data_IF_279503811333
#
_entry.id   IF_279503811333
#
_cell.length_a   1.000
_cell.length_b   1.000
_cell.length_c   1.000
_cell.angle_alpha   90.00
_cell.angle_beta   90.00
_cell.angle_gamma   90.00
#
_symmetry.space_group_name_H-M   'P 1'
#
loop_
_entity.id
_entity.type
_entity.pdbx_description
1 polymer ?
#
# COMPACT_ATOMS: atom_id res chain seq x y z
N UNK A 1 -15.77 12.12 18.56
CA UNK A 1 -14.64 11.15 19.47
C UNK A 1 -13.27 11.74 18.93
N UNK A 2 -12.43 12.35 19.75
CA UNK A 2 -10.92 12.67 19.43
C UNK A 2 -10.29 10.97 19.05
N UNK A 3 -9.63 10.85 17.84
CA UNK A 3 -8.81 9.66 17.86
C UNK A 3 -7.50 10.80 18.62
N UNK A 4 -6.86 9.39 20.28
CA UNK A 4 -5.92 10.26 20.38
C UNK A 4 -4.70 9.49 20.09
N UNK A 5 -3.77 10.54 19.70
CA UNK A 5 -2.51 9.70 18.94
C UNK A 5 -1.50 9.58 19.35
N UNK A 6 -0.66 8.44 19.85
CA UNK A 6 0.81 8.47 20.63
C UNK A 6 1.61 9.32 20.54
N UNK A 7 1.70 10.14 18.99
CA UNK A 7 2.97 11.10 18.98
C UNK A 7 3.47 12.17 19.71
N UNK A 8 2.31 12.44 20.25
CA UNK A 8 2.62 13.75 21.27
C UNK A 8 1.97 13.65 22.82
N UNK A 9 2.64 12.58 23.37
CA UNK A 9 2.49 12.32 25.11
C UNK A 9 3.93 13.76 25.45
N UNK A 10 3.18 14.61 25.74
CA UNK A 10 4.06 15.56 27.05
C UNK A 10 4.21 14.35 28.49
N UNK A 11 5.38 14.89 28.31
CA UNK A 11 6.13 14.78 30.18
C UNK A 11 5.20 14.56 30.61
N UNK A 12 5.27 14.01 31.93
CA UNK A 12 4.70 13.52 33.02
C UNK A 12 4.59 14.71 33.82
N UNK A 13 3.58 15.19 34.79
CA UNK A 13 3.54 15.74 35.81
C UNK A 13 4.16 15.69 37.51
N UNK A 14 4.31 15.97 38.21
CA UNK A 14 4.82 15.69 39.17
C UNK A 14 4.79 14.52 40.35
N UNK A 15 3.00 14.35 39.73
CA UNK A 15 2.01 14.16 40.27
C UNK A 15 1.53 12.51 39.72
N UNK A 16 1.39 12.87 38.27
CA UNK A 16 1.92 11.72 37.53
C UNK A 16 2.74 10.55 37.43
N UNK A 17 4.06 10.97 38.01
CA UNK A 17 4.88 10.66 37.91
C UNK A 17 4.75 9.35 38.99
N UNK A 18 4.52 9.93 40.51
CA UNK A 18 3.98 9.35 41.73
C UNK A 18 2.95 8.48 41.90
N UNK A 19 2.13 8.83 40.89
CA UNK A 19 1.02 7.72 40.74
C UNK A 19 1.39 7.02 39.56
N UNK A 20 2.16 6.95 38.84
CA UNK A 20 2.46 5.92 37.69
C UNK A 20 3.61 4.66 38.53
N UNK A 21 4.84 5.25 39.73
CA UNK A 21 5.04 5.14 40.40
C UNK A 21 5.23 3.99 41.66
N UNK A 22 3.53 4.60 41.87
CA UNK A 22 3.19 3.45 42.78
C UNK A 22 2.62 2.26 43.02
N UNK A 23 2.85 1.31 43.65
CA UNK A 23 3.08 -0.11 43.38
C UNK A 23 2.12 -0.46 43.82
N UNK A 24 1.04 -0.36 44.19
CA UNK A 24 -0.34 -0.89 43.59
C UNK A 24 -0.80 -0.53 42.33
N UNK A 25 -0.39 0.68 41.62
CA UNK A 25 -1.18 1.21 40.45
C UNK A 25 -0.12 0.24 39.89
N UNK A 26 0.73 0.14 39.39
CA UNK A 26 2.17 -0.51 39.01
C UNK A 26 1.95 -2.30 38.42
N UNK A 27 1.22 -2.79 40.01
CA UNK A 27 0.73 -3.74 40.30
C UNK A 27 -0.12 -4.38 38.59
N UNK A 28 -1.27 -3.54 38.60
CA UNK A 28 -2.73 -3.61 37.90
C UNK A 28 -2.23 -3.96 36.34
N UNK A 29 -0.90 -3.33 35.94
CA UNK A 29 -0.60 -3.60 34.83
C UNK A 29 -0.04 -5.12 34.37
N UNK A 30 0.73 -5.37 35.37
CA UNK A 30 1.31 -6.83 35.55
C UNK A 30 -0.23 -7.94 35.63
N UNK A 31 -1.17 -7.65 36.54
CA UNK A 31 -2.29 -8.31 36.75
C UNK A 31 -2.94 -8.18 35.25
N UNK A 32 -3.12 -6.94 34.36
CA UNK A 32 -3.65 -7.28 32.97
C UNK A 32 -3.03 -8.14 32.08
N UNK A 33 -1.38 -7.91 32.15
CA UNK A 33 -0.68 -9.14 31.23
C UNK A 33 -0.95 -10.44 31.40
N UNK A 34 -1.38 -10.72 32.91
CA UNK A 34 -1.41 -11.87 33.71
C UNK A 34 -3.00 -12.55 33.14
N UNK A 35 -3.55 -11.69 33.29
CA UNK A 35 -5.33 -11.90 32.85
C UNK A 35 -5.58 -12.36 31.55
N UNK A 36 -4.52 -11.72 30.22
CA UNK A 36 -4.78 -11.75 29.02
C UNK A 36 -3.57 -12.46 28.54
N UNK A 37 -3.17 -13.43 29.43
CA UNK A 37 -1.55 -14.29 28.92
C UNK A 37 -0.86 -13.73 28.33
N UNK A 38 -0.73 -12.70 27.90
CA UNK A 38 0.27 -11.70 27.75
C UNK A 38 1.74 -11.95 28.03
N UNK A 39 2.85 -12.20 26.96
CA UNK A 39 4.17 -12.66 27.55
C UNK A 39 4.55 -11.13 27.92
N UNK A 40 5.50 -11.05 28.80
CA UNK A 40 5.85 -9.69 29.56
C UNK A 40 7.09 -9.37 28.24
N UNK A 41 8.18 -10.15 27.99
CA UNK A 41 9.06 -9.62 27.01
C UNK A 41 8.42 -8.90 26.31
N UNK A 42 7.55 -9.52 25.37
CA UNK A 42 6.86 -9.02 23.75
C UNK A 42 6.19 -7.94 24.19
N UNK A 43 5.11 -7.66 25.35
CA UNK A 43 3.88 -7.10 25.51
C UNK A 43 4.35 -5.44 26.29
N UNK A 44 5.75 -5.96 26.98
CA UNK A 44 5.85 -4.65 28.12
C UNK A 44 5.74 -3.09 26.97
N UNK A 45 6.95 -3.50 26.09
CA UNK A 45 7.41 -2.13 25.35
C UNK A 45 6.33 -1.83 24.69
N UNK A 46 5.52 -2.55 24.39
CA UNK A 46 3.92 -2.58 23.28
C UNK A 46 3.21 -1.40 24.18
N UNK A 47 2.77 -1.74 25.17
CA UNK A 47 1.78 -1.45 26.43
C UNK A 47 2.35 -0.43 27.43
N UNK A 48 3.50 -0.31 27.63
CA UNK A 48 3.87 0.47 28.84
C UNK A 48 3.85 2.51 28.65
N UNK A 49 3.84 2.65 27.28
CA UNK A 49 2.75 3.94 27.27
C UNK A 49 1.35 3.97 27.36
N UNK A 50 0.87 3.20 27.16
CA UNK A 50 -0.41 3.18 26.98
C UNK A 50 -1.17 3.45 28.64
N UNK A 51 -0.17 2.55 29.29
CA UNK A 51 -0.11 2.77 31.10
C UNK A 51 0.38 4.28 31.23
N UNK A 52 1.06 4.50 31.34
CA UNK A 52 1.59 6.04 31.49
C UNK A 52 0.17 7.04 30.92
N UNK A 53 -0.37 6.93 30.12
CA UNK A 53 -1.87 7.74 29.35
C UNK A 53 -2.83 7.51 30.04
N UNK A 54 -2.87 6.01 30.15
CA UNK A 54 -3.61 5.78 31.39
C UNK A 54 -3.81 6.80 32.57
N UNK A 55 -2.55 7.04 33.15
CA UNK A 55 -2.63 7.54 34.43
C UNK A 55 -2.65 9.06 34.00
N UNK A 56 -1.99 9.66 33.05
CA UNK A 56 -2.57 11.03 32.80
C UNK A 56 -4.17 11.59 32.44
N UNK A 57 -4.60 10.10 31.92
CA UNK A 57 -6.52 10.45 31.28
C UNK A 57 -6.76 10.37 32.88
N UNK A 58 -6.53 9.16 33.69
CA UNK A 58 -7.27 9.64 34.90
C UNK A 58 -7.34 10.73 35.91
N UNK A 59 -5.95 11.16 35.97
CA UNK A 59 -5.52 12.32 36.99
C UNK A 59 -6.31 13.73 36.46
N UNK A 60 -6.48 13.81 34.62
CA UNK A 60 -6.61 14.94 34.03
C UNK A 60 -8.38 15.38 33.90
N UNK A 61 -8.78 13.68 33.65
CA UNK A 61 -10.15 14.07 33.71
C UNK A 61 -10.76 13.66 34.97
N UNK A 62 -11.87 14.44 36.11
CA UNK A 62 -12.16 14.03 37.40
C UNK A 62 -13.77 13.16 36.87
N UNK A 63 -14.48 13.06 36.05
CA UNK A 63 -15.48 11.88 35.63
C UNK A 63 -14.95 10.43 35.42
N UNK A 64 -13.41 10.52 35.39
CA UNK A 64 -13.01 8.61 35.55
C UNK A 64 -12.83 8.29 36.62
N UNK A 65 -12.22 9.58 37.78
CA UNK A 65 -11.95 9.12 39.20
C UNK A 65 -13.24 8.44 39.45
N UNK A 66 -14.97 8.33 39.41
CA UNK A 66 -15.62 7.90 39.93
C UNK A 66 -15.68 6.35 39.77
N UNK A 67 -14.66 5.90 38.85
CA UNK A 67 -13.98 4.37 38.98
C UNK A 67 -12.88 4.35 39.12
N UNK A 68 -12.48 2.50 39.97
CA UNK A 68 -11.37 2.30 39.73
C UNK A 68 -10.16 2.89 38.58
N UNK A 69 -9.24 3.17 39.28
CA UNK A 69 -7.93 3.29 38.02
C UNK A 69 -8.08 1.74 37.14
N UNK A 70 -7.79 1.05 37.78
CA UNK A 70 -7.67 -0.45 37.24
C UNK A 70 -9.00 -0.95 36.11
N UNK A 71 -10.06 -0.33 35.77
CA UNK A 71 -10.99 -0.27 35.39
C UNK A 71 -10.81 1.02 33.93
N UNK A 72 -10.38 1.64 34.23
CA UNK A 72 -9.79 2.76 33.12
C UNK A 72 -8.92 2.27 32.72
N UNK A 73 -7.61 1.78 33.42
CA UNK A 73 -6.47 0.80 32.72
C UNK A 73 -6.51 -0.30 31.82
N UNK A 74 -7.78 -0.78 32.28
CA UNK A 74 -7.72 -2.46 31.47
C UNK A 74 -8.43 -1.83 30.12
N UNK A 75 -9.26 -0.70 29.97
CA UNK A 75 -9.71 -0.11 28.72
C UNK A 75 -9.02 0.65 28.15
N UNK A 76 -8.10 1.18 28.66
CA UNK A 76 -7.03 1.61 27.81
C UNK A 76 -5.74 0.96 27.06
N UNK A 77 -5.32 0.05 27.75
CA UNK A 77 -4.66 -1.82 27.28
C UNK A 77 -5.80 -2.48 26.39
N UNK A 78 -7.06 -2.21 26.28
CA UNK A 78 -7.68 -3.06 25.37
C UNK A 78 -7.61 -2.75 24.46
N UNK A 79 -7.90 -1.27 24.22
CA UNK A 79 -7.95 -0.41 23.09
C UNK A 79 -6.53 -0.62 21.89
N UNK A 80 -5.39 -0.63 23.31
CA UNK A 80 -4.01 -0.39 22.52
C UNK A 80 -3.58 -2.13 22.04
N UNK A 81 -3.86 -2.91 22.66
CA UNK A 81 -3.93 -4.18 22.22
C UNK A 81 -4.68 -4.46 20.77
N UNK A 82 -5.95 -4.06 20.79
CA UNK A 82 -6.51 -4.52 19.14
C UNK A 82 -5.89 -3.63 18.33
N UNK A 83 -5.67 -2.36 18.49
CA UNK A 83 -5.40 -1.67 17.24
C UNK A 83 -3.72 -1.90 17.18
N UNK A 84 -2.92 -2.82 18.21
CA UNK A 84 -1.65 -3.66 17.86
C UNK A 84 -1.64 -4.66 17.18
N UNK A 85 -2.76 -5.82 17.35
CA UNK A 85 -3.18 -6.67 16.66
C UNK A 85 -3.73 -6.07 15.18
N UNK A 86 -4.52 -5.27 15.23
CA UNK A 86 -5.22 -4.95 13.88
C UNK A 86 -3.81 -4.24 12.74
N UNK A 87 -3.07 -3.32 13.23
CA UNK A 87 -2.07 -2.92 12.45
C UNK A 87 -0.89 -4.14 12.58
N UNK A 88 -0.86 -5.32 13.11
CA UNK A 88 0.15 -6.39 12.37
C UNK A 88 -0.86 -6.91 11.31
N UNK A 89 -2.06 -7.21 11.19
CA UNK A 89 -3.03 -8.24 10.18
C UNK A 89 -3.49 -6.98 8.96
N UNK A 90 -2.63 -5.69 9.38
CA UNK A 90 -3.16 -5.02 7.57
C UNK A 90 -2.55 -5.66 6.34
N UNK A 91 -3.22 -5.69 5.15
CA UNK A 91 -2.60 -5.56 4.13
C UNK A 91 -1.44 -5.16 3.47
N UNK A 92 -0.96 -3.81 4.18
CA UNK A 92 0.37 -3.26 4.36
C UNK A 92 1.94 -3.83 5.11
N UNK A 93 1.06 -5.34 5.86
CA UNK A 93 2.74 -5.86 6.82
C UNK A 93 2.19 -7.18 6.31
N UNK A 94 0.92 -7.60 5.99
CA UNK A 94 0.30 -8.97 5.31
C UNK A 94 0.12 -9.02 4.10
N UNK A 95 0.70 -8.72 2.83
CA UNK A 95 0.06 -8.35 1.40
C UNK A 95 0.10 -10.18 1.14
N UNK A 96 -0.66 -10.54 0.53
CA UNK A 96 -1.56 -12.23 -0.36
C UNK A 96 0.17 -13.04 -0.89
N UNK A 97 1.10 -11.90 -1.20
CA UNK A 97 2.25 -12.22 -1.88
C UNK A 97 3.23 -12.50 -1.00
N UNK A 98 2.89 -12.37 -0.01
CA UNK A 98 4.28 -12.14 1.35
C UNK A 98 4.91 -10.42 1.27
N UNK A 99 6.26 -10.21 2.22
CA UNK A 99 7.08 -9.37 2.13
C UNK A 99 8.21 -9.44 1.47
N UNK A 100 8.82 -9.33 0.28
CA UNK A 100 10.12 -9.20 -0.15
C UNK A 100 10.96 -7.85 0.00
N UNK A 101 11.86 -8.36 0.94
CA UNK A 101 13.36 -7.43 1.22
C UNK A 101 14.10 -6.67 -0.37
N UNK A 102 14.82 -6.02 0.67
CA UNK A 102 15.61 -5.25 -0.72
C UNK A 102 16.79 -6.22 -1.44
N UNK A 103 17.10 -7.14 0.15
CA UNK A 103 18.03 -8.08 0.16
C UNK A 103 17.69 -9.44 -0.49
N UNK A 104 16.21 -9.45 -0.46
CA UNK A 104 15.93 -11.10 -0.90
C UNK A 104 16.83 -11.75 -2.35
N UNK A 105 16.90 -12.90 -2.50
CA UNK A 105 18.22 -13.13 -3.15
C UNK A 105 17.22 -14.29 -3.54
N UNK A 106 17.25 -14.42 -5.36
CA UNK A 106 16.42 -15.30 -6.44
C UNK A 106 17.64 -16.24 -7.09
N UNK A 107 17.24 -17.26 -7.45
CA UNK A 107 18.06 -17.91 -7.84
C UNK A 107 17.63 -18.16 -9.33
N UNK A 108 18.69 -17.70 -10.48
CA UNK A 108 18.31 -17.77 -11.81
C UNK A 108 18.20 -19.52 -12.20
N UNK A 109 17.96 -19.65 -13.43
CA UNK A 109 17.73 -20.57 -13.85
C UNK A 109 18.75 -21.86 -14.12
N UNK A 110 20.16 -21.36 -13.64
CA UNK A 110 21.53 -21.35 -12.91
C UNK A 110 21.90 -22.20 -12.04
N UNK A 111 20.84 -21.46 -11.07
CA UNK A 111 21.42 -21.75 -9.61
C UNK A 111 21.83 -20.66 -9.24
N UNK A 112 22.24 -19.62 -9.66
CA UNK A 112 22.98 -18.64 -9.14
C UNK A 112 21.75 -17.80 -8.12
N UNK A 113 22.58 -17.70 -7.27
CA UNK A 113 21.71 -16.68 -6.17
C UNK A 113 22.08 -14.97 -6.61
N UNK A 114 20.78 -14.43 -6.93
CA UNK A 114 21.00 -12.75 -7.44
C UNK A 114 20.06 -12.35 -6.05
N UNK A 115 20.74 -10.92 -6.02
CA UNK A 115 19.55 -9.93 -5.17
C UNK A 115 18.52 -9.12 -6.39
N UNK A 116 17.63 -9.34 -6.01
CA UNK A 116 16.54 -9.03 -6.29
C UNK A 116 16.79 -7.51 -7.11
N UNK A 117 17.34 -6.31 -6.88
CA UNK A 117 18.02 -5.19 -7.56
C UNK A 117 18.15 -5.48 -8.75
N UNK A 118 19.52 -6.50 -8.83
CA UNK A 118 19.87 -6.97 -10.48
C UNK A 118 19.11 -7.27 -11.30
N UNK A 119 18.19 -7.75 -10.60
CA UNK A 119 16.63 -8.22 -11.98
C UNK A 119 15.57 -6.62 -12.32
N UNK A 120 15.67 -5.58 -11.27
CA UNK A 120 14.95 -4.38 -10.93
C UNK A 120 15.58 -3.32 -12.31
N UNK A 121 17.24 -3.64 -12.63
CA UNK A 121 17.96 -2.40 -12.72
C UNK A 121 18.69 -3.48 -14.34
N UNK A 122 18.20 -2.98 -15.86
CA UNK A 122 19.08 -3.46 -16.93
C UNK A 122 20.38 -3.00 -16.93
N UNK A 123 21.62 -3.75 -16.30
CA UNK A 123 22.94 -3.25 -15.81
C UNK A 123 23.56 -3.09 -17.07
N UNK A 124 22.68 -3.58 -18.59
CA UNK A 124 23.86 -3.22 -19.87
C UNK A 124 22.99 -1.95 -20.74
N UNK A 125 22.01 -1.63 -19.66
CA UNK A 125 21.17 -0.29 -20.45
C UNK A 125 21.22 0.41 -19.33
N UNK A 126 21.99 1.67 -19.86
CA UNK A 126 22.40 3.16 -18.85
C UNK A 126 20.83 3.45 -18.53
N UNK A 127 21.07 3.75 -17.45
CA UNK A 127 19.78 4.54 -16.71
C UNK A 127 18.91 5.41 -17.35
N UNK A 128 19.63 6.43 -18.25
CA UNK A 128 19.25 7.71 -19.15
C UNK A 128 18.25 6.98 -20.11
N UNK A 129 19.28 6.29 -20.12
CA UNK A 129 18.38 5.61 -21.98
C UNK A 129 16.67 4.53 -21.19
N UNK A 130 17.15 3.86 -19.84
CA UNK A 130 16.03 3.54 -19.50
C UNK A 130 14.54 4.38 -19.07
N UNK A 131 15.27 5.45 -18.29
CA UNK A 131 14.15 6.44 -18.02
C UNK A 131 13.45 7.25 -19.53
N UNK A 132 14.33 7.27 -20.25
CA UNK A 132 14.00 8.19 -21.57
C UNK A 132 13.13 7.28 -22.30
N UNK A 133 13.25 5.85 -22.48
CA UNK A 133 12.65 4.86 -23.31
C UNK A 133 11.06 4.67 -22.56
N UNK A 134 11.55 4.92 -20.89
CA UNK A 134 9.92 4.50 -20.30
C UNK A 134 9.23 6.02 -20.29
N UNK A 135 9.77 7.45 -20.36
CA UNK A 135 9.08 8.73 -20.56
C UNK A 135 8.64 8.18 -21.82
N UNK A 136 9.38 8.11 -22.91
CA UNK A 136 8.72 8.24 -24.09
C UNK A 136 7.43 6.78 -24.77
N UNK A 137 7.56 5.88 -23.28
CA UNK A 137 6.44 4.69 -23.79
C UNK A 137 4.66 5.34 -22.91
N UNK A 138 5.38 6.10 -22.08
CA UNK A 138 3.78 7.00 -21.47
C UNK A 138 3.14 7.50 -22.10
N UNK A 139 4.18 8.48 -23.12
CA UNK A 139 3.52 9.49 -24.16
C UNK A 139 3.01 8.77 -25.10
N UNK A 140 3.71 8.12 -25.83
CA UNK A 140 3.17 6.97 -26.74
C UNK A 140 1.93 6.40 -26.49
N UNK A 141 1.56 5.64 -25.19
CA UNK A 141 0.51 5.21 -24.49
C UNK A 141 -0.72 5.69 -24.81
N UNK A 142 -0.07 7.26 -23.53
CA UNK A 142 -0.92 8.15 -23.31
C UNK A 142 -1.99 8.62 -24.87
N UNK A 143 -1.04 9.00 -26.24
CA UNK A 143 -1.68 9.28 -27.03
C UNK A 143 -2.30 8.18 -27.87
N UNK A 144 -1.91 6.81 -27.66
CA UNK A 144 -2.54 5.95 -27.96
C UNK A 144 -4.10 5.59 -27.57
N UNK A 145 -4.24 5.90 -26.39
CA UNK A 145 -5.48 5.86 -25.61
C UNK A 145 -6.47 6.70 -25.21
N UNK A 146 -5.94 8.25 -25.40
CA UNK A 146 -7.00 9.06 -25.52
C UNK A 146 -7.84 9.31 -26.48
N UNK A 147 -8.62 10.30 -26.61
CA UNK A 147 -9.85 10.48 -27.73
C UNK A 147 -9.09 11.85 -28.03
N UNK A 148 -8.81 11.66 -29.25
CA UNK A 148 -8.73 12.51 -30.30
C UNK A 148 -9.71 13.54 -30.67
N UNK A 149 -10.01 14.97 -30.80
CA UNK A 149 -10.86 15.91 -30.80
C UNK A 149 -12.31 15.00 -32.03
N UNK A 150 -11.89 14.33 -32.17
CA UNK A 150 -13.13 13.75 -33.87
C UNK A 150 -13.98 12.33 -33.44
N UNK A 151 -13.93 12.32 -32.41
CA UNK A 151 -14.86 10.79 -31.34
C UNK A 151 -16.09 11.15 -30.55
N UNK A 152 -16.87 10.38 -30.40
CA UNK A 152 -17.51 10.56 -28.93
C UNK A 152 -17.10 10.07 -27.66
N UNK A 153 -16.36 11.31 -27.00
CA UNK A 153 -15.77 11.56 -25.78
C UNK A 153 -15.22 12.86 -25.38
N UNK A 154 -14.84 12.79 -23.96
CA UNK A 154 -14.36 14.49 -23.57
C UNK A 154 -12.62 14.12 -24.06
N UNK A 155 -12.11 15.38 -24.56
CA UNK A 155 -10.72 15.95 -24.94
C UNK A 155 -9.83 15.03 -23.75
N UNK A 156 -8.92 14.48 -24.18
CA UNK A 156 -7.70 13.97 -22.84
C UNK A 156 -8.57 12.72 -21.93
N UNK A 157 -10.09 12.19 -22.23
CA UNK A 157 -10.30 11.42 -21.45
C UNK A 157 -9.68 10.03 -22.32
N UNK A 158 -9.79 8.46 -21.58
CA UNK A 158 -9.30 7.34 -22.11
C UNK A 158 -10.19 6.62 -22.56
N UNK A 159 -9.70 6.35 -24.07
CA UNK A 159 -10.71 5.45 -24.77
C UNK A 159 -10.48 3.67 -24.10
N UNK A 160 -11.42 3.76 -23.60
CA UNK A 160 -11.19 2.08 -22.97
C UNK A 160 -11.10 0.96 -24.57
N UNK A 161 -11.65 1.48 -25.28
CA UNK A 161 -11.46 -0.01 -26.89
C UNK A 161 -9.92 0.25 -26.71
N UNK A 162 -9.63 1.19 -26.86
CA UNK A 162 -7.88 1.72 -27.89
C UNK A 162 -7.01 1.03 -26.59
N UNK A 163 -7.76 1.18 -25.61
CA UNK A 163 -6.35 0.38 -24.40
C UNK A 163 -6.56 -0.35 -24.39
N UNK A 164 -7.82 -1.58 -24.74
CA UNK A 164 -7.84 -2.86 -24.48
C UNK A 164 -7.11 -3.51 -25.97
N UNK A 165 -7.39 -2.66 -26.82
CA UNK A 165 -6.47 -3.43 -27.96
C UNK A 165 -4.92 -3.23 -27.89
N UNK A 166 -4.69 -2.01 -27.30
CA UNK A 166 -3.32 -1.68 -27.73
C UNK A 166 -2.66 -2.80 -26.24
N UNK A 167 -3.13 -3.10 -24.58
CA UNK A 167 -2.60 -3.90 -23.85
C UNK A 167 -2.31 -5.60 -24.53
N UNK A 168 -3.40 -5.88 -25.16
CA UNK A 168 -3.52 -7.28 -25.72
C UNK A 168 -2.18 -7.13 -26.43
N UNK A 169 -2.11 -6.35 -27.72
CA UNK A 169 -1.09 -6.22 -28.50
C UNK A 169 0.55 -5.84 -28.08
N UNK A 170 0.60 -5.22 -26.82
CA UNK A 170 1.92 -5.52 -25.88
C UNK A 170 2.47 -6.67 -24.95
N UNK A 171 0.71 -7.37 -25.28
CA UNK A 171 1.03 -8.61 -24.08
C UNK A 171 1.24 -9.56 -25.53
N UNK A 172 1.12 -9.49 -26.72
CA UNK A 172 1.73 -10.49 -27.64
C UNK A 172 0.80 -11.36 -28.47
N UNK A 173 -0.85 -10.72 -28.17
CA UNK A 173 -1.15 -11.32 -28.80
C UNK A 173 -1.63 -11.08 -30.43
N UNK A 174 -1.82 -11.80 -31.02
CA UNK A 174 -1.84 -12.09 -32.32
C UNK A 174 -3.38 -11.17 -32.67
N UNK A 175 -3.41 -10.00 -33.68
CA UNK A 175 -4.72 -9.77 -34.37
C UNK A 175 -5.46 -10.00 -34.37
N UNK A 176 -5.95 -11.48 -34.91
CA UNK A 176 -7.03 -12.29 -34.61
C UNK A 176 -7.11 -12.44 -33.90
N UNK A 177 -6.85 -12.62 -32.71
CA UNK A 177 -6.73 -12.87 -30.78
C UNK A 177 -7.46 -11.78 -30.58
N UNK A 178 -6.94 -10.71 -30.77
CA UNK A 178 -6.84 -9.19 -29.96
C UNK A 178 -8.38 -8.95 -30.73
N UNK A 179 -8.92 -9.06 -31.99
CA UNK A 179 -10.26 -8.87 -32.53
C UNK A 179 -11.10 -9.44 -31.72
N UNK A 180 -10.66 -11.08 -31.00
CA UNK A 180 -11.83 -11.74 -30.92
C UNK A 180 -11.96 -11.72 -29.47
N UNK A 181 -11.06 -11.17 -28.71
CA UNK A 181 -11.58 -10.43 -27.67
C UNK A 181 -12.08 -9.14 -26.98
N UNK A 182 -11.73 -7.81 -27.55
CA UNK A 182 -12.00 -7.07 -27.75
C UNK A 182 -13.93 -6.79 -28.34
N UNK A 183 -14.29 -7.54 -29.12
CA UNK A 183 -15.44 -7.97 -29.84
C UNK A 183 -16.24 -8.67 -28.99
N UNK A 184 -15.70 -9.66 -28.36
CA UNK A 184 -16.61 -10.06 -26.80
C UNK A 184 -16.92 -9.08 -25.62
N UNK A 185 -15.73 -8.37 -25.41
CA UNK A 185 -16.11 -7.71 -24.50
C UNK A 185 -16.88 -6.07 -24.57
N UNK A 186 -16.88 -5.74 -25.65
CA UNK A 186 -17.90 -5.04 -26.52
C UNK A 186 -18.40 -5.24 -27.78
N UNK A 187 -19.46 -5.70 -27.95
CA UNK A 187 -20.27 -6.44 -29.09
C UNK A 187 -20.73 -5.07 -29.81
N UNK A 188 -20.51 -3.85 -30.35
CA UNK A 188 -20.84 -3.25 -30.77
C UNK A 188 -20.22 -3.09 -32.37
N UNK A 189 -20.98 -4.03 -33.19
CA UNK A 189 -20.09 -3.62 -34.49
C UNK A 189 -18.66 -3.57 -35.36
N UNK A 190 -17.68 -4.08 -34.07
CA UNK A 190 -16.06 -3.64 -34.14
C UNK A 190 -15.63 -5.12 -35.16
N UNK A 191 -15.12 -4.66 -36.25
CA UNK A 191 -14.82 -5.16 -37.33
C UNK A 191 -13.38 -5.10 -37.41
N UNK A 192 -12.85 -6.74 -37.53
CA UNK A 192 -10.66 -6.22 -37.83
C UNK A 192 -10.73 -5.66 -38.62
N UNK A 193 -11.40 -5.10 -39.30
CA UNK A 193 -11.02 -3.60 -40.58
C UNK A 193 -10.86 -2.67 -39.54
N UNK A 194 -11.53 -2.26 -38.39
CA UNK A 194 -11.11 -1.44 -37.45
C UNK A 194 -10.22 -1.70 -36.43
N UNK A 195 -9.89 -2.82 -36.28
CA UNK A 195 -8.42 -3.05 -35.43
C UNK A 195 -7.62 -2.73 -36.33
N UNK A 196 -7.42 -3.05 -37.34
CA UNK A 196 -6.46 -2.39 -38.46
C UNK A 196 -6.18 -1.49 -38.70
N UNK A 197 -6.92 -0.50 -38.50
CA UNK A 197 -6.88 1.03 -38.42
C UNK A 197 -6.49 1.33 -37.22
N UNK A 198 -6.42 0.61 -36.32
CA UNK A 198 -6.25 1.51 -35.29
C UNK A 198 -4.73 1.06 -35.00
N UNK A 199 -4.37 -0.22 -35.02
CA UNK A 199 -3.11 -0.66 -35.61
C UNK A 199 -1.93 0.40 -36.08
N UNK A 200 -2.90 0.84 -37.12
CA UNK A 200 -1.87 1.51 -38.32
C UNK A 200 -1.75 3.07 -37.17
N UNK A 201 -3.17 3.56 -36.60
CA UNK A 201 -2.68 4.67 -35.65
C UNK A 201 -1.60 4.34 -34.63
N UNK A 202 -1.76 3.28 -34.03
CA UNK A 202 -0.48 3.33 -33.29
C UNK A 202 1.12 3.28 -33.66
N UNK A 203 1.04 2.93 -34.98
CA UNK A 203 2.21 2.85 -35.65
C UNK A 203 2.27 3.98 -35.95
N UNK A 204 1.80 5.18 -36.33
CA UNK A 204 1.86 6.67 -36.81
C UNK A 204 2.06 7.19 -35.68
N UNK A 205 1.51 6.88 -34.21
CA UNK A 205 2.19 7.67 -33.11
C UNK A 205 3.20 7.04 -32.85
N UNK A 206 3.96 5.99 -33.01
CA UNK A 206 4.95 5.46 -32.64
C UNK A 206 6.53 5.99 -32.89
N UNK A 207 6.14 5.84 -34.39
CA UNK A 207 7.34 6.74 -35.10
C UNK A 207 7.00 8.20 -34.68
N UNK A 208 6.12 8.75 -34.26
CA UNK A 208 6.24 10.10 -34.32
C UNK A 208 6.74 10.25 -32.58
N UNK A 209 6.64 9.40 -31.84
CA UNK A 209 7.13 9.50 -30.38
C UNK A 209 8.34 9.37 -30.13
N UNK A 210 8.72 7.95 -31.19
CA UNK A 210 10.40 7.42 -30.93
C UNK A 210 10.92 7.51 -32.27
N UNK A 211 10.58 9.08 -32.95
CA UNK A 211 11.40 9.21 -34.19
C UNK A 211 12.16 8.43 -35.06
N UNK A 212 11.18 7.49 -35.66
CA UNK A 212 11.60 6.39 -36.44
C UNK A 212 10.85 6.50 -37.60
#
# INVERSE_FOLDING_TARGET
MKRINLKNMEPLTAEEKAFSADLENYDQFFKYMKINKLDQEEWYDILILHYLRAVKKYLNIPHLQQYEFGAVLFKTLDSARSNYCKAMTIPKRMPEGGLVSLNYTMEDEKGKEHQIEAWLIDRKISVEKQVIFKEMFKEFYKRCTTYDDDFWGNEGEVNEYLKCELDLLIEGYSQYQTWRKTEKQFPYGYTLYNLERDIEGFRRIFKEVFGI
#
